data_IF_184657564966
#
_entry.id   IF_184657564966
#
_cell.length_a   1.000
_cell.length_b   1.000
_cell.length_c   1.000
_cell.angle_alpha   90.00
_cell.angle_beta   90.00
_cell.angle_gamma   90.00
#
_symmetry.space_group_name_H-M   'P 1'
#
loop_
_entity.id
_entity.type
_entity.pdbx_description
1 polymer ?
#
# COMPACT_ATOMS: atom_id res chain seq x y z
N UNK A 1 -13.97 -10.03 -13.88
CA UNK A 1 -14.25 -10.38 -12.85
C UNK A 1 -13.61 -12.30 -12.68
N UNK A 2 -13.29 -13.18 -13.16
CA UNK A 2 -12.51 -14.02 -13.12
C UNK A 2 -11.40 -13.82 -12.86
N UNK A 3 -10.65 -13.48 -13.57
CA UNK A 3 -9.40 -13.16 -13.15
C UNK A 3 -9.02 -12.37 -11.51
N UNK A 4 -10.01 -11.40 -11.16
CA UNK A 4 -9.91 -10.84 -10.10
C UNK A 4 -10.73 -12.04 -8.74
N UNK A 5 -11.06 -12.80 -9.14
CA UNK A 5 -11.47 -13.60 -8.21
C UNK A 5 -10.31 -14.78 -8.01
N UNK A 6 -9.88 -15.41 -9.23
CA UNK A 6 -8.59 -16.06 -9.37
C UNK A 6 -7.71 -15.62 -8.61
N UNK A 7 -7.42 -14.58 -8.81
CA UNK A 7 -6.28 -13.68 -8.43
C UNK A 7 -6.14 -13.21 -6.46
N UNK A 8 -7.68 -13.50 -5.91
CA UNK A 8 -7.90 -12.99 -4.75
C UNK A 8 -7.77 -14.61 -4.16
N UNK A 9 -8.23 -16.04 -4.49
CA UNK A 9 -8.23 -16.80 -4.31
C UNK A 9 -6.75 -17.81 -4.29
N UNK A 10 -5.74 -16.95 -5.00
CA UNK A 10 -4.63 -17.34 -5.08
C UNK A 10 -3.71 -16.78 -4.41
N UNK A 11 -4.24 -15.76 -4.00
CA UNK A 11 -2.93 -14.54 -2.96
C UNK A 11 -3.45 -15.53 -1.33
N UNK A 12 -4.51 -16.03 -0.94
CA UNK A 12 -5.03 -16.35 0.35
C UNK A 12 -4.68 -17.88 0.45
N UNK A 13 -4.53 -18.48 -0.67
CA UNK A 13 -3.58 -19.89 -0.54
C UNK A 13 -2.13 -19.50 -0.50
N UNK A 14 -1.74 -18.68 -1.00
CA UNK A 14 -0.21 -18.21 -0.61
C UNK A 14 0.48 -17.64 0.34
N UNK A 15 -0.51 -17.20 1.17
CA UNK A 15 -0.45 -16.27 2.55
C UNK A 15 0.08 -17.56 3.51
N UNK A 16 1.21 -17.49 4.08
CA UNK A 16 1.44 -18.68 5.48
C UNK A 16 1.45 -17.80 6.76
N UNK A 17 1.23 -18.25 7.59
CA UNK A 17 0.80 -17.69 9.11
C UNK A 17 2.37 -17.10 9.45
N UNK A 18 3.35 -17.89 9.72
CA UNK A 18 4.89 -17.65 9.24
C UNK A 18 5.14 -16.26 9.14
N UNK A 19 6.27 -15.08 9.29
CA UNK A 19 6.73 -13.99 8.60
C UNK A 19 7.90 -14.06 8.18
N UNK A 20 8.42 -13.76 7.52
CA UNK A 20 10.13 -13.63 7.21
C UNK A 20 10.64 -12.27 8.27
N UNK A 21 11.70 -12.58 9.05
CA UNK A 21 12.11 -11.53 10.19
C UNK A 21 13.32 -11.06 9.46
N UNK A 22 13.25 -10.22 8.18
CA UNK A 22 13.73 -9.53 7.53
C UNK A 22 12.93 -8.24 7.03
N UNK A 23 14.03 -6.75 7.65
CA UNK A 23 13.41 -5.69 6.83
C UNK A 23 12.57 -5.04 7.53
N UNK A 24 11.88 -4.07 7.18
CA UNK A 24 11.50 -3.06 7.54
C UNK A 24 9.98 -3.50 8.08
N UNK A 25 8.98 -4.29 8.35
CA UNK A 25 7.82 -4.57 8.79
C UNK A 25 7.96 -4.35 9.73
N UNK A 26 9.05 -4.52 10.88
CA UNK A 26 8.77 -4.23 12.95
C UNK A 26 8.48 -2.85 12.75
N UNK A 27 9.18 -2.22 12.26
CA UNK A 27 9.09 -0.43 12.94
C UNK A 27 7.67 0.06 11.91
N UNK A 28 6.86 -0.72 11.14
CA UNK A 28 5.73 -0.51 11.01
C UNK A 28 4.58 -0.93 12.28
N UNK A 29 5.02 -2.08 12.33
CA UNK A 29 3.65 -2.97 13.32
C UNK A 29 4.16 -2.07 14.81
N UNK A 30 5.30 -1.76 15.01
CA UNK A 30 5.86 -0.95 16.22
C UNK A 30 5.12 0.82 16.37
N UNK A 31 5.14 1.51 15.16
CA UNK A 31 4.61 2.63 14.90
C UNK A 31 3.07 2.00 14.97
N UNK A 32 2.56 1.11 14.17
CA UNK A 32 1.00 0.66 14.90
C UNK A 32 0.59 0.59 16.27
N UNK A 33 1.41 0.18 16.93
CA UNK A 33 1.10 -0.05 18.18
C UNK A 33 1.27 0.79 19.37
N UNK A 34 2.41 2.24 18.73
CA UNK A 34 2.37 3.17 20.02
C UNK A 34 0.93 3.90 20.17
N UNK A 35 0.61 3.95 18.43
CA UNK A 35 -1.06 4.33 18.93
C UNK A 35 -1.90 3.85 19.91
N UNK A 36 -2.08 2.37 19.88
CA UNK A 36 -2.40 1.73 20.72
C UNK A 36 -2.22 1.96 22.63
N UNK A 37 -0.57 2.07 22.24
CA UNK A 37 0.03 2.44 23.87
C UNK A 37 0.44 3.91 24.01
N UNK A 38 0.32 4.51 23.51
CA UNK A 38 0.51 6.10 22.98
C UNK A 38 2.32 6.49 23.57
N UNK A 39 2.61 5.33 23.28
CA UNK A 39 3.79 5.61 23.68
C UNK A 39 5.31 6.13 22.64
N UNK A 40 4.35 6.89 21.35
CA UNK A 40 5.10 7.22 20.16
C UNK A 40 6.68 7.95 20.54
N UNK A 41 6.82 8.76 21.70
CA UNK A 41 7.84 9.43 21.44
C UNK A 41 8.66 8.69 22.02
N UNK A 42 8.58 7.00 22.53
CA UNK A 42 9.19 6.12 23.10
C UNK A 42 10.00 5.83 21.69
N UNK A 43 9.11 5.13 20.93
CA UNK A 43 9.50 4.24 19.95
C UNK A 43 10.18 5.50 18.76
N UNK A 44 10.26 7.11 18.93
CA UNK A 44 11.47 7.98 18.05
C UNK A 44 12.48 7.81 18.76
N UNK A 45 12.56 7.76 19.95
CA UNK A 45 13.92 7.78 20.72
C UNK A 45 14.77 6.53 20.89
N UNK A 46 13.95 5.50 20.72
CA UNK A 46 14.81 3.82 20.48
C UNK A 46 15.45 4.01 19.34
N UNK A 47 14.93 4.33 18.07
CA UNK A 47 15.11 4.31 17.38
C UNK A 47 15.98 4.81 16.52
N UNK A 48 16.12 6.38 17.36
CA UNK A 48 17.18 7.13 16.78
C UNK A 48 18.37 6.89 17.61
N UNK A 49 18.34 6.12 18.74
CA UNK A 49 19.21 5.52 19.55
C UNK A 49 20.10 4.16 18.96
N UNK A 50 19.08 3.22 18.38
CA UNK A 50 19.18 2.30 17.95
C UNK A 50 19.93 2.49 16.25
N UNK A 51 19.88 3.74 15.42
CA UNK A 51 20.87 4.34 14.58
C UNK A 51 22.07 4.73 14.57
N UNK A 52 21.68 5.70 15.49
CA UNK A 52 23.13 6.58 16.26
C UNK A 52 24.46 5.41 16.17
N UNK A 53 23.79 4.46 16.93
CA UNK A 53 24.74 3.21 17.16
C UNK A 53 24.77 2.11 16.63
N UNK A 54 24.17 2.00 15.40
CA UNK A 54 24.51 1.30 14.07
C UNK A 54 25.72 1.61 13.31
N UNK A 55 26.52 0.48 12.92
CA UNK A 55 27.28 0.56 12.08
C UNK A 55 26.65 1.21 10.57
N UNK A 56 25.86 1.07 10.23
CA UNK A 56 24.68 1.70 9.21
C UNK A 56 23.83 2.30 9.50
N UNK A 57 24.33 3.79 9.70
CA UNK A 57 23.12 4.72 10.01
C UNK A 57 21.95 5.03 9.27
N UNK A 58 22.63 4.27 7.72
CA UNK A 58 21.22 4.69 6.76
C UNK A 58 20.78 3.04 6.29
N UNK A 59 20.46 2.38 7.54
CA UNK A 59 19.86 1.26 7.64
C UNK A 59 18.33 1.22 7.18
N UNK A 60 17.58 2.19 8.06
CA UNK A 60 16.65 2.43 8.33
C UNK A 60 16.05 3.82 8.39
N UNK A 61 15.15 4.16 7.92
CA UNK A 61 14.38 5.48 8.74
C UNK A 61 13.88 5.99 10.57
N UNK A 62 14.60 6.73 10.53
CA UNK A 62 13.93 7.06 12.39
C UNK A 62 12.54 6.71 12.62
N UNK A 63 11.37 7.22 11.61
CA UNK A 63 9.82 6.91 11.55
C UNK A 63 9.74 6.23 10.28
N UNK A 64 8.88 5.44 10.08
CA UNK A 64 8.12 5.41 8.44
C UNK A 64 7.27 6.15 8.17
N UNK A 65 6.63 6.64 7.21
CA UNK A 65 5.56 6.93 7.09
C UNK A 65 4.13 6.33 7.40
N UNK A 66 3.01 7.35 8.18
CA UNK A 66 2.27 6.89 8.81
C UNK A 66 1.03 6.29 8.27
N UNK A 67 1.22 6.38 6.65
CA UNK A 67 -0.24 5.50 5.89
C UNK A 67 -0.57 3.87 6.42
N UNK A 68 0.86 3.70 5.95
CA UNK A 68 0.97 2.15 6.07
C UNK A 68 0.54 1.87 8.15
N UNK A 69 1.34 2.02 9.11
CA UNK A 69 0.77 2.26 10.02
C UNK A 69 -0.54 2.63 10.45
N UNK A 70 -1.12 3.22 9.97
CA UNK A 70 -2.59 3.80 10.43
C UNK A 70 -3.96 2.34 9.79
N UNK A 71 -2.98 1.73 8.81
CA UNK A 71 -3.95 0.49 8.47
C UNK A 71 -3.76 -0.60 9.19
N UNK A 72 -2.60 -0.52 9.42
CA UNK A 72 -2.54 -2.01 10.02
C UNK A 72 -2.52 -1.34 11.78
N UNK A 73 -2.94 -0.60 12.62
CA UNK A 73 -3.36 0.16 13.59
C UNK A 73 -4.92 -1.06 14.02
N UNK A 74 -5.83 -1.59 13.43
CA UNK A 74 -6.96 -1.68 13.73
C UNK A 74 -6.80 -3.40 13.44
N UNK A 75 -5.97 -3.71 12.98
CA UNK A 75 -5.53 -5.17 13.01
C UNK A 75 -4.65 -5.69 14.42
N UNK A 76 -3.70 -4.53 14.91
CA UNK A 76 -3.31 -4.30 15.87
C UNK A 76 -4.04 -4.16 16.86
N UNK A 77 -5.04 -3.47 17.23
CA UNK A 77 -5.83 -3.32 18.42
C UNK A 77 -6.86 -4.30 18.64
N UNK A 78 -6.97 -5.06 17.24
CA UNK A 78 -8.43 -6.48 17.78
C UNK A 78 -7.49 -7.79 17.91
N UNK A 79 -6.00 -8.00 16.82
CA UNK A 79 -5.31 -9.45 17.27
C UNK A 79 -4.08 -9.03 17.44
N UNK A 80 -3.59 -8.18 18.10
CA UNK A 80 -2.27 -8.05 18.58
C UNK A 80 -1.45 -8.31 17.14
N UNK A 81 0.18 -8.93 17.64
CA UNK A 81 0.63 -9.22 16.81
C UNK A 81 0.43 -10.25 15.87
N UNK A 82 -1.00 -10.38 14.97
CA UNK A 82 -1.10 -11.01 13.74
C UNK A 82 -0.80 -10.62 12.54
N UNK A 83 0.49 -11.72 12.38
CA UNK A 83 1.25 -11.35 10.96
C UNK A 83 0.39 -11.69 9.46
N UNK A 84 -0.95 -12.66 9.66
CA UNK A 84 -1.15 -13.11 8.64
C UNK A 84 -2.84 -11.71 8.81
N UNK A 85 -3.28 -11.32 9.85
CA UNK A 85 -4.16 -10.28 9.91
C UNK A 85 -3.09 -9.29 8.90
N UNK A 86 -2.24 -8.77 9.36
CA UNK A 86 -1.24 -7.88 8.61
C UNK A 86 -1.22 -7.88 7.20
N UNK A 87 -0.73 -9.00 6.61
CA UNK A 87 -1.07 -9.75 5.14
C UNK A 87 -2.38 -9.57 4.58
N UNK A 88 -3.32 -9.65 5.09
CA UNK A 88 -4.81 -9.68 4.55
C UNK A 88 -4.71 -7.90 4.53
N UNK A 89 -4.53 -7.19 5.41
CA UNK A 89 -4.35 -6.16 4.97
C UNK A 89 -4.08 -5.40 3.22
N UNK A 90 -3.09 -6.63 3.33
CA UNK A 90 -1.97 -6.24 1.80
C UNK A 90 -2.74 -6.79 0.73
N UNK A 91 -3.35 -7.74 0.93
CA UNK A 91 -4.25 -8.68 -0.01
C UNK A 91 -5.37 -7.71 -0.39
N UNK A 92 -5.95 -6.77 0.77
CA UNK A 92 -7.30 -5.97 0.26
C UNK A 92 -6.68 -5.01 -0.91
N UNK A 93 -5.63 -4.30 -0.89
CA UNK A 93 -5.31 -3.11 -1.27
C UNK A 93 -4.67 -3.64 -2.33
N UNK A 94 -3.93 -4.88 -2.88
CA UNK A 94 -4.05 -5.38 -3.98
C UNK A 94 -5.31 -5.57 -4.54
N UNK A 95 -6.34 -6.38 -4.13
CA UNK A 95 -7.38 -6.25 -4.44
C UNK A 95 -8.47 -5.03 -5.35
N UNK A 96 -7.93 -4.05 -4.52
CA UNK A 96 -8.48 -2.50 -4.43
C UNK A 96 -7.72 -2.21 -5.96
N UNK A 97 -6.38 -2.23 -5.57
CA UNK A 97 -5.60 -1.70 -6.93
C UNK A 97 -5.68 -2.53 -8.22
N UNK A 98 -6.24 -3.87 -8.42
CA UNK A 98 -7.11 -4.58 -9.64
C UNK A 98 -8.18 -4.01 -9.74
N UNK A 99 -9.42 -3.78 -8.95
CA UNK A 99 -10.56 -3.15 -8.86
C UNK A 99 -10.03 -1.91 -9.74
N UNK A 100 -9.78 -0.52 -9.36
CA UNK A 100 -9.12 0.33 -10.33
C UNK A 100 -8.70 0.07 -11.41
N UNK A 101 -7.65 -0.53 -11.66
CA UNK A 101 -7.17 -0.92 -13.11
C UNK A 101 -8.01 -1.67 -14.09
N UNK A 102 -9.31 -2.48 -13.36
CA UNK A 102 -9.69 -3.17 -14.23
C UNK A 102 -11.49 -2.50 -14.59
N UNK A 103 -11.51 -1.18 -13.66
CA UNK A 103 -12.68 -0.32 -13.69
C UNK A 103 -12.38 1.26 -14.58
N UNK A 104 -11.28 0.70 -14.78
CA UNK A 104 -10.75 2.23 -15.48
C UNK A 104 -10.93 2.14 -17.10
N UNK A 105 -10.75 1.29 -17.44
CA UNK A 105 -10.84 1.22 -18.94
C UNK A 105 -11.79 0.23 -19.78
N UNK A 106 -12.20 -0.76 -18.99
CA UNK A 106 -12.75 -1.50 -19.30
C UNK A 106 -14.46 -1.02 -19.58
N UNK A 107 -15.30 -0.60 -18.58
CA UNK A 107 -16.46 0.10 -17.99
C UNK A 107 -16.66 1.21 -19.15
N UNK A 108 -15.18 1.74 -19.15
CA UNK A 108 -15.01 3.63 -20.04
C UNK A 108 -15.55 2.77 -21.54
N UNK A 109 -15.63 1.63 -21.97
CA UNK A 109 -15.28 1.37 -23.17
C UNK A 109 -14.26 2.21 -24.12
N UNK A 110 -13.60 1.99 -23.51
CA UNK A 110 -11.51 2.74 -23.86
C UNK A 110 -11.19 1.77 -24.96
N UNK A 111 -10.64 2.18 -26.17
CA UNK A 111 -9.90 1.41 -27.26
C UNK A 111 -9.30 0.34 -26.55
N UNK A 112 -8.74 0.60 -25.63
CA UNK A 112 -7.60 0.15 -24.67
C UNK A 112 -7.75 -1.69 -23.68
N UNK A 113 -9.30 -1.93 -24.47
CA UNK A 113 -9.56 -3.17 -23.34
C UNK A 113 -8.61 -4.04 -23.37
N UNK A 114 -8.39 -4.64 -24.65
CA UNK A 114 -7.35 -5.53 -25.06
C UNK A 114 -6.06 -5.45 -24.03
N UNK A 115 -5.24 -4.44 -23.67
CA UNK A 115 -4.07 -3.90 -23.27
C UNK A 115 -4.13 -3.97 -21.99
N UNK A 116 -5.43 -3.57 -21.32
CA UNK A 116 -5.58 -3.98 -19.87
C UNK A 116 -5.59 -5.02 -19.31
N UNK A 117 -6.18 -6.00 -20.39
CA UNK A 117 -6.23 -7.79 -19.91
C UNK A 117 -5.02 -7.72 -19.77
N UNK A 118 -3.91 -7.90 -20.79
CA UNK A 118 -2.34 -8.12 -21.20
C UNK A 118 -1.56 -7.48 -19.86
N UNK A 119 -1.86 -5.93 -19.61
CA UNK A 119 -1.08 -5.65 -17.98
C UNK A 119 -1.73 -6.45 -17.02
N UNK A 120 -2.60 -7.07 -16.85
CA UNK A 120 -3.47 -7.82 -15.54
C UNK A 120 -3.02 -9.10 -15.37
N UNK A 121 -3.03 -9.59 -16.71
CA UNK A 121 -2.18 -10.81 -17.18
C UNK A 121 -0.54 -10.67 -16.68
N UNK A 122 0.02 -9.94 -16.87
CA UNK A 122 1.56 -10.00 -16.98
C UNK A 122 1.62 -9.77 -15.28
N UNK A 123 0.72 -8.78 -14.72
CA UNK A 123 0.99 -8.46 -13.23
C UNK A 123 0.47 -9.77 -12.27
N UNK A 124 -0.72 -10.63 -13.11
CA UNK A 124 -0.65 -11.97 -12.17
C UNK A 124 -0.04 -13.05 -11.99
N UNK A 125 0.85 -12.98 -13.20
CA UNK A 125 1.45 -14.05 -13.43
C UNK A 125 3.13 -13.90 -13.31
N UNK A 126 3.27 -12.66 -12.50
CA UNK A 126 4.86 -12.20 -12.17
C UNK A 126 4.77 -13.29 -10.88
N UNK A 127 5.64 -13.67 -10.62
CA UNK A 127 6.17 -14.52 -9.35
C UNK A 127 6.63 -13.81 -7.95
N UNK A 128 7.11 -12.83 -8.49
CA UNK A 128 7.79 -11.84 -7.40
C UNK A 128 6.66 -11.21 -7.07
N UNK A 129 5.54 -10.56 -7.55
CA UNK A 129 4.06 -10.01 -7.03
C UNK A 129 3.42 -10.88 -5.92
N UNK A 130 3.32 -12.23 -5.73
CA UNK A 130 3.08 -13.13 -5.11
C UNK A 130 4.47 -13.01 -3.51
N UNK A 131 5.73 -13.12 -4.06
CA UNK A 131 6.45 -12.65 -2.87
C UNK A 131 5.79 -11.83 -2.41
N UNK A 132 5.46 -10.44 -2.40
CA UNK A 132 4.72 -9.04 -1.82
C UNK A 132 4.04 -9.57 -0.82
N UNK A 133 2.51 -10.42 -1.72
CA UNK A 133 1.75 -11.23 -0.78
C UNK A 133 1.71 -11.40 0.36
N UNK A 134 3.23 -12.27 0.45
CA UNK A 134 2.96 -13.07 2.22
C UNK A 134 4.35 -11.79 2.43
N UNK A 135 4.59 -11.14 2.69
CA UNK A 135 5.41 -9.53 3.49
C UNK A 135 4.41 -8.60 4.20
N UNK A 136 4.63 -8.04 5.24
CA UNK A 136 4.04 -6.94 6.06
C UNK A 136 4.93 -5.67 4.85
N UNK A 137 4.23 -5.51 4.00
CA UNK A 137 4.90 -4.68 3.48
C UNK A 137 3.83 -3.16 2.99
N UNK A 138 4.39 -1.64 2.96
CA UNK A 138 3.60 -1.19 2.08
C UNK A 138 4.13 -0.49 0.57
N UNK A 139 4.36 -1.78 0.26
CA UNK A 139 4.38 -2.02 -1.58
C UNK A 139 3.00 -1.74 -1.50
N UNK A 140 2.05 -3.01 -1.32
CA UNK A 140 0.74 -3.49 -1.89
C UNK A 140 -0.55 -2.20 -1.70
N UNK A 141 -0.25 -1.90 -0.61
CA UNK A 141 -1.32 -0.04 0.10
C UNK A 141 -0.85 0.97 -1.00
N UNK A 142 0.36 0.73 -1.65
CA UNK A 142 1.14 2.32 -1.92
C UNK A 142 0.33 2.52 -3.46
N UNK A 143 0.49 0.80 -4.22
CA UNK A 143 0.10 0.17 -5.53
C UNK A 143 -1.61 1.19 -5.61
N UNK A 144 -2.22 0.58 -4.77
CA UNK A 144 -3.56 0.79 -4.43
C UNK A 144 -4.36 1.94 -4.72
N UNK A 145 -3.26 2.83 -3.66
CA UNK A 145 -3.63 4.00 -3.69
C UNK A 145 -2.91 4.91 -4.92
N UNK A 146 -2.15 4.14 -4.79
CA UNK A 146 -1.47 5.12 -6.89
C UNK A 146 -2.79 4.67 -7.68
N UNK A 147 -2.88 3.75 -7.77
CA UNK A 147 -4.46 3.22 -8.86
C UNK A 147 -5.55 4.20 -8.63
N UNK A 148 -5.78 4.36 -7.15
CA UNK A 148 -6.77 5.04 -6.76
C UNK A 148 -7.13 6.58 -7.47
N UNK A 149 -5.82 6.84 -7.15
CA UNK A 149 -5.53 8.49 -7.86
C UNK A 149 -5.75 8.71 -9.00
N UNK A 150 -5.18 7.58 -9.82
CA UNK A 150 -5.25 7.49 -11.24
C UNK A 150 -6.42 7.62 -12.00
N UNK A 151 -7.29 6.66 -11.34
CA UNK A 151 -8.64 6.71 -11.57
C UNK A 151 -9.74 7.80 -10.83
N UNK A 152 -9.82 8.60 -10.11
CA UNK A 152 -9.43 9.64 -9.65
C UNK A 152 -9.28 10.82 -11.05
N UNK A 153 -8.27 10.96 -10.95
CA UNK A 153 -7.50 11.94 -12.10
C UNK A 153 -8.32 11.91 -13.20
N UNK A 154 -8.58 10.75 -13.91
CA UNK A 154 -9.18 10.29 -15.21
C UNK A 154 -11.07 10.68 -14.97
N UNK A 155 -11.30 10.61 -14.05
CA UNK A 155 -12.77 10.65 -13.60
C UNK A 155 -13.33 12.12 -13.75
N UNK A 156 -12.20 12.82 -13.54
CA UNK A 156 -11.85 14.67 -13.25
C UNK A 156 -11.74 15.10 -14.35
N UNK A 157 -10.80 14.52 -15.36
CA UNK A 157 -10.90 14.96 -16.48
C UNK A 157 -11.89 14.74 -17.90
N UNK A 158 -12.34 13.20 -17.19
CA UNK A 158 -13.95 13.38 -18.04
C UNK A 158 -15.02 14.23 -17.74
N UNK A 159 -14.94 14.45 -16.61
CA UNK A 159 -16.45 15.90 -16.12
C UNK A 159 -16.23 17.30 -16.42
N UNK A 160 -16.68 17.71 -18.08
CA UNK A 160 -16.39 18.55 -18.46
C UNK A 160 -17.24 20.25 -18.00
N UNK A 161 -18.38 19.50 -17.12
CA UNK A 161 -19.12 21.07 -16.56
C UNK A 161 -19.45 21.13 -15.39
N UNK A 162 -19.84 20.10 -14.83
CA UNK A 162 -20.09 20.11 -13.54
C UNK A 162 -19.23 20.65 -12.08
N UNK A 163 -19.42 21.58 -11.46
CA UNK A 163 -18.53 22.25 -10.39
C UNK A 163 -18.22 21.84 -9.15
N UNK A 164 -19.00 21.19 -8.46
CA UNK A 164 -19.30 20.69 -7.49
C UNK A 164 -18.84 19.12 -7.17
N UNK A 165 -19.04 18.50 -8.07
CA UNK A 165 -18.64 17.17 -7.98
C UNK A 165 -16.93 17.22 -8.29
N UNK A 166 -16.57 18.52 -9.06
CA UNK A 166 -14.99 18.60 -9.42
C UNK A 166 -14.47 18.65 -7.71
N UNK A 167 -15.23 19.85 -7.61
CA UNK A 167 -14.24 20.49 -6.30
C UNK A 167 -13.97 19.12 -4.91
N UNK A 168 -15.40 17.94 -4.83
CA UNK A 168 -15.26 17.03 -3.87
C UNK A 168 -14.17 15.56 -4.23
N UNK A 169 -13.73 15.52 -5.48
CA UNK A 169 -12.85 15.00 -6.28
C UNK A 169 -11.57 15.76 -6.42
N UNK A 170 -11.13 16.67 -6.40
CA UNK A 170 -10.11 17.82 -5.70
C UNK A 170 -9.74 17.42 -4.77
N UNK A 171 -10.48 17.69 -3.97
CA UNK A 171 -10.22 17.47 -2.30
C UNK A 171 -9.81 16.09 -2.27
N UNK A 172 -10.93 15.05 -2.83
CA UNK A 172 -10.23 13.80 -3.03
C UNK A 172 -9.09 13.42 -3.26
N UNK A 173 -8.15 13.58 -4.60
CA UNK A 173 -7.02 13.75 -5.27
C UNK A 173 -6.14 14.78 -4.58
N UNK A 174 -6.52 15.80 -3.92
CA UNK A 174 -5.53 15.97 -2.67
C UNK A 174 -5.19 15.29 -1.70
N UNK A 175 -5.97 14.70 -1.06
CA UNK A 175 -6.01 13.99 0.27
C UNK A 175 -5.61 12.16 -0.05
N UNK A 176 -5.32 12.08 -1.59
CA UNK A 176 -4.98 10.65 -1.92
C UNK A 176 -3.17 10.67 -2.41
N UNK A 177 -2.87 12.06 -2.98
CA UNK A 177 -1.83 12.31 -3.67
C UNK A 177 -0.59 12.30 -2.23
N UNK A 178 -1.22 13.07 -1.16
CA UNK A 178 -1.03 13.13 0.32
C UNK A 178 -0.88 12.13 1.09
N UNK A 179 -1.60 11.02 0.68
CA UNK A 179 -1.46 9.89 1.42
C UNK A 179 -0.49 9.05 0.57
N UNK A 180 -0.32 9.10 -0.36
CA UNK A 180 0.46 9.02 -1.47
C UNK A 180 2.16 9.15 -0.84
N UNK A 181 2.30 10.02 -0.24
CA UNK A 181 3.52 10.56 -0.20
C UNK A 181 3.62 10.27 1.55
N UNK A 182 2.38 9.75 2.51
CA UNK A 182 2.71 8.98 3.75
C UNK A 182 2.58 7.96 3.75
N UNK A 183 2.93 6.62 2.27
CA UNK A 183 3.62 5.66 2.62
C UNK A 183 4.57 5.53 1.39
N UNK A 184 4.99 6.29 0.70
CA UNK A 184 6.98 6.14 -0.15
C UNK A 184 7.78 6.20 1.30
N UNK A 185 8.81 5.38 1.21
CA UNK A 185 9.80 5.11 2.08
C UNK A 185 11.08 6.47 1.75
N UNK A 186 11.39 7.47 2.04
CA UNK A 186 12.29 8.47 1.34
C UNK A 186 13.21 7.98 1.15
N UNK A 187 13.70 7.00 1.12
CA UNK A 187 15.62 6.79 1.07
C UNK A 187 15.18 6.37 -0.47
N UNK A 188 14.49 6.46 -1.16
CA UNK A 188 14.21 5.89 -3.17
C UNK A 188 14.78 7.49 -3.64
N UNK A 189 14.49 8.39 -2.95
CA UNK A 189 14.77 10.02 -3.39
C UNK A 189 16.23 10.16 -4.08
N UNK A 190 17.92 8.72 -3.95
CA UNK A 190 19.10 8.64 -4.31
C UNK A 190 19.05 7.14 -5.20
N UNK A 191 18.45 6.72 -5.82
CA UNK A 191 19.26 5.99 -6.82
C UNK A 191 18.78 5.85 -8.17
N UNK A 192 18.92 6.99 -8.82
CA UNK A 192 19.69 7.61 -9.85
C UNK A 192 20.50 8.67 -10.34
N UNK A 193 21.74 8.22 -9.89
CA UNK A 193 22.69 9.07 -10.69
C UNK A 193 22.77 9.55 -11.88
#
# INVERSE_FOLDING_TARGET
MLLLCGTLWGAVQLIVSGHIFNGDFALYIRQAQSIQYGDMQQVFSDMQEMIAHSTYQRYSPILYPWGYPLLLFPCVALFGINYFAFKIVGVICLVGAFIFLYYHPILSKERFRMSVLLVLALLTGNIFYWGYVNSVSSELPFFCFLMFSFWTMNKLYALKEQTEKRTILYIGLGILLFSRHRFVRKDTSYLFP
#
